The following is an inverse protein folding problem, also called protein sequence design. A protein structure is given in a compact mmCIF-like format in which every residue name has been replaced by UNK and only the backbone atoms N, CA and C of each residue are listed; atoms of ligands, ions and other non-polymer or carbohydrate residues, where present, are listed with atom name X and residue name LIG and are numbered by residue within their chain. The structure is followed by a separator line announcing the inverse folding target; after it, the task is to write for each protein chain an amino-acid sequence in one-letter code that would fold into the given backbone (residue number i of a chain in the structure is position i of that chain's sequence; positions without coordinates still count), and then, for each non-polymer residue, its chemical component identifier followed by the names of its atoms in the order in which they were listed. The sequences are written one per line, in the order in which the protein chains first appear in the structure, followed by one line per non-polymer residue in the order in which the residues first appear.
data_IF_653104561469
#
_entry.id   IF_653104561469
#
_cell.length_a   1.000
_cell.length_b   1.000
_cell.length_c   1.000
_cell.angle_alpha   90.00
_cell.angle_beta   90.00
_cell.angle_gamma   90.00
#
_symmetry.space_group_name_H-M   'P 1'
#
loop_
_entity.id
_entity.type
_entity.pdbx_description
1 polymer ?
#
# COMPACT_ATOMS: atom_id res chain seq x y z
N UNK A 1 10.62 -10.74 15.85
CA UNK A 1 10.83 -10.80 17.05
C UNK A 1 12.18 -10.44 17.77
N UNK A 2 11.70 -9.40 18.96
CA UNK A 2 13.16 -8.58 18.95
C UNK A 2 13.68 -9.72 20.51
N UNK A 3 15.31 -9.56 20.05
CA UNK A 3 15.65 -10.02 21.06
C UNK A 3 16.70 -9.55 22.25
N UNK A 4 17.32 -8.13 21.48
CA UNK A 4 18.06 -7.29 22.10
C UNK A 4 17.51 -5.64 21.89
N UNK A 5 17.95 -4.82 22.69
CA UNK A 5 17.21 -3.60 23.13
C UNK A 5 18.39 -2.63 21.99
N UNK A 6 18.13 -1.69 21.28
CA UNK A 6 18.83 -0.65 20.91
C UNK A 6 20.23 -0.40 20.80
N UNK A 7 20.52 -0.83 22.54
CA UNK A 7 22.24 -0.73 22.83
C UNK A 7 22.68 -1.86 22.77
N UNK A 8 21.89 -2.95 21.96
CA UNK A 8 22.75 -4.53 21.83
C UNK A 8 22.33 -5.42 23.09
N UNK A 9 21.89 -5.15 24.12
CA UNK A 9 21.69 -5.86 25.46
C UNK A 9 20.54 -6.75 25.57
N UNK A 10 20.93 -7.96 25.99
CA UNK A 10 19.78 -8.97 25.76
C UNK A 10 18.63 -8.95 26.25
N UNK A 11 17.36 -8.92 26.26
CA UNK A 11 16.19 -8.76 26.73
C UNK A 11 15.90 -10.24 28.11
N UNK A 12 15.14 -9.56 29.05
CA UNK A 12 14.71 -10.70 29.52
C UNK A 12 13.99 -11.58 29.01
N UNK A 13 13.13 -10.49 27.87
CA UNK A 13 12.25 -12.02 27.57
C UNK A 13 11.93 -11.58 26.13
N UNK A 14 11.88 -12.19 25.41
CA UNK A 14 11.42 -12.03 23.52
C UNK A 14 10.46 -10.89 23.30
N UNK A 15 10.17 -10.39 22.69
CA UNK A 15 9.27 -9.36 22.50
C UNK A 15 9.02 -9.37 20.92
N UNK A 16 7.78 -9.87 21.38
CA UNK A 16 6.79 -9.65 19.65
C UNK A 16 5.91 -8.82 19.25
N UNK A 17 5.96 -8.37 18.01
CA UNK A 17 5.26 -7.29 17.46
C UNK A 17 4.34 -7.84 16.07
N UNK A 18 3.21 -8.82 16.14
CA UNK A 18 2.77 -9.02 14.85
C UNK A 18 1.94 -7.80 13.53
N UNK A 19 2.14 -6.62 14.15
CA UNK A 19 1.73 -5.61 13.27
C UNK A 19 0.55 -6.02 13.24
N UNK A 20 -0.37 -4.65 12.97
CA UNK A 20 -1.86 -4.40 12.21
C UNK A 20 -2.58 -5.64 11.55
N UNK A 21 -3.50 -5.66 11.28
CA UNK A 21 -4.19 -7.09 10.72
C UNK A 21 -4.58 -6.32 9.11
N UNK A 22 -4.59 -5.27 9.20
CA UNK A 22 -5.12 -5.00 7.69
C UNK A 22 -3.64 -3.77 7.54
N UNK A 23 -3.57 -3.09 6.25
CA UNK A 23 -2.68 -1.83 6.15
C UNK A 23 -3.47 -0.88 6.12
N UNK A 24 -2.63 0.09 6.83
CA UNK A 24 -3.55 1.53 7.77
C UNK A 24 -2.79 2.57 6.49
N UNK A 25 -1.49 2.06 5.91
CA UNK A 25 -1.14 3.31 4.73
C UNK A 25 -0.27 2.57 3.48
N UNK A 26 -0.38 3.32 2.95
CA UNK A 26 0.80 2.58 1.12
C UNK A 26 2.18 2.38 1.76
N UNK A 27 2.45 3.13 3.04
CA UNK A 27 4.30 2.53 3.44
C UNK A 27 4.04 1.06 3.35
N UNK A 28 2.94 0.64 4.05
CA UNK A 28 2.82 -1.01 4.57
C UNK A 28 2.43 -2.20 3.56
N UNK A 29 2.22 -1.46 2.39
CA UNK A 29 1.49 -1.94 1.20
C UNK A 29 2.26 -3.03 0.90
N UNK A 30 3.30 -3.71 1.12
CA UNK A 30 4.51 -4.65 0.53
C UNK A 30 4.12 -5.31 2.09
N UNK A 31 3.77 -5.14 2.87
CA UNK A 31 3.81 -6.03 4.13
C UNK A 31 2.95 -7.05 4.35
N UNK A 32 3.17 -8.44 4.67
CA UNK A 32 2.67 -9.77 4.98
C UNK A 32 1.65 -8.93 6.46
N UNK A 33 0.58 -9.40 5.92
CA UNK A 33 -0.69 -9.20 7.59
C UNK A 33 -0.72 -10.25 7.97
N UNK A 34 -0.76 -9.89 9.45
CA UNK A 34 -1.27 -11.28 10.52
C UNK A 34 -1.63 -11.49 11.87
N UNK A 35 -0.87 -12.50 12.10
CA UNK A 35 -1.15 -12.53 13.83
C UNK A 35 -0.24 -13.73 14.30
N UNK A 36 0.19 -13.41 15.54
CA UNK A 36 1.05 -14.80 15.70
C UNK A 36 0.21 -15.56 16.88
N UNK A 37 0.43 -16.65 16.96
CA UNK A 37 0.28 -17.53 17.68
C UNK A 37 1.64 -18.28 18.46
N UNK A 38 1.52 -18.01 19.57
CA UNK A 38 2.56 -17.96 20.68
C UNK A 38 2.28 -19.26 21.56
N UNK A 39 3.13 -20.42 21.82
CA UNK A 39 2.76 -21.47 22.74
C UNK A 39 4.17 -21.39 23.77
N UNK A 40 3.54 -21.53 25.12
CA UNK A 40 4.53 -21.02 26.06
C UNK A 40 4.45 -22.38 26.68
N UNK A 41 5.58 -22.63 27.31
CA UNK A 41 6.18 -24.17 27.75
C UNK A 41 6.29 -23.97 29.05
N UNK A 42 5.68 -24.71 29.89
CA UNK A 42 6.35 -24.77 31.79
C UNK A 42 7.81 -24.96 31.67
N UNK A 43 9.13 -24.23 32.00
CA UNK A 43 9.70 -23.60 32.20
C UNK A 43 10.51 -23.01 31.18
N UNK A 44 9.64 -21.84 30.64
CA UNK A 44 10.46 -20.82 29.62
C UNK A 44 10.97 -20.64 28.14
N UNK A 45 10.10 -21.69 27.25
CA UNK A 45 10.51 -22.53 26.29
C UNK A 45 9.09 -21.76 25.83
N UNK A 46 9.66 -21.34 24.54
CA UNK A 46 8.77 -20.00 23.66
C UNK A 46 8.80 -20.64 22.19
N UNK A 47 7.50 -21.08 21.36
CA UNK A 47 7.28 -21.87 20.27
C UNK A 47 6.28 -20.69 19.48
N UNK A 48 6.54 -20.07 18.61
CA UNK A 48 5.82 -19.12 17.74
C UNK A 48 5.50 -19.24 16.33
N UNK A 49 4.51 -19.21 15.40
CA UNK A 49 3.85 -19.25 13.96
C UNK A 49 3.43 -18.20 13.73
N UNK A 50 3.94 -17.19 12.61
CA UNK A 50 3.38 -16.77 11.93
C UNK A 50 2.03 -17.02 11.03
N UNK A 51 0.56 -16.50 11.03
CA UNK A 51 -0.53 -16.81 10.46
C UNK A 51 -0.75 -15.87 9.49
N UNK A 52 -0.81 -15.96 8.31
CA UNK A 52 -1.06 -14.63 7.13
C UNK A 52 -2.29 -14.32 7.43
N UNK A 53 -2.82 -13.09 7.00
CA UNK A 53 -4.27 -12.90 6.72
C UNK A 53 -4.24 -12.00 5.66
N UNK A 54 -5.18 -12.84 4.55
CA UNK A 54 -5.78 -11.71 3.61
C UNK A 54 -5.71 -10.39 3.94
N UNK A 55 -5.27 -9.38 3.05
CA UNK A 55 -5.84 -8.16 3.24
C UNK A 55 -5.47 -7.37 1.89
N UNK A 56 -6.23 -5.95 1.93
CA UNK A 56 -6.84 -5.71 0.33
C UNK A 56 -5.38 -5.38 -0.33
N UNK A 57 -5.63 -5.35 -1.21
CA UNK A 57 -3.75 -5.35 -2.38
C UNK A 57 -3.80 -3.51 -2.05
N UNK A 58 -2.89 -2.65 -1.96
CA UNK A 58 -2.59 -1.31 -1.94
C UNK A 58 -1.61 -1.14 -3.31
N UNK A 59 -1.87 -0.50 -4.00
CA UNK A 59 -1.23 -0.67 -5.53
C UNK A 59 -1.06 0.78 -6.30
N UNK A 60 0.18 1.10 -5.61
CA UNK A 60 0.75 2.55 -6.92
C UNK A 60 0.54 2.46 -8.28
N UNK A 61 -0.52 3.41 -9.33
CA UNK A 61 -0.37 2.73 -10.56
C UNK A 61 0.31 4.31 -10.82
N UNK A 62 1.38 4.54 -11.58
CA UNK A 62 2.23 5.05 -12.60
C UNK A 62 1.32 5.79 -13.19
N UNK A 63 0.72 7.25 -13.90
CA UNK A 63 0.41 7.85 -14.90
C UNK A 63 1.66 8.87 -15.65
N UNK A 64 2.30 8.20 -16.53
CA UNK A 64 2.94 9.26 -17.60
C UNK A 64 1.84 9.99 -18.48
N UNK A 65 2.08 10.80 -18.81
CA UNK A 65 1.12 11.74 -19.50
C UNK A 65 1.88 12.91 -20.51
N UNK A 66 3.04 12.85 -21.03
CA UNK A 66 4.02 13.39 -21.28
C UNK A 66 4.47 13.76 -22.79
N UNK A 67 3.67 12.40 -23.27
CA UNK A 67 3.75 11.98 -25.08
C UNK A 67 2.83 11.27 -25.29
N UNK A 68 1.65 11.12 -24.88
CA UNK A 68 0.54 10.49 -24.65
C UNK A 68 -1.34 11.46 -24.89
N UNK A 69 -1.88 11.08 -25.88
CA UNK A 69 -3.22 11.85 -25.95
C UNK A 69 -3.68 11.65 -25.09
N UNK A 70 -4.86 12.57 -24.43
CA UNK A 70 -5.70 12.21 -23.59
C UNK A 70 -6.81 10.81 -23.44
N UNK A 71 -6.91 10.60 -24.90
CA UNK A 71 -7.66 8.96 -24.96
C UNK A 71 -6.97 7.73 -25.40
N UNK A 72 -5.35 8.41 -25.22
CA UNK A 72 -4.29 6.95 -25.84
C UNK A 72 -4.31 6.36 -23.48
N UNK A 73 -3.60 7.93 -22.71
CA UNK A 73 -4.28 7.76 -21.35
C UNK A 73 -5.18 7.13 -20.69
N UNK A 74 -6.19 7.49 -21.33
CA UNK A 74 -7.50 6.96 -20.42
C UNK A 74 -7.45 5.20 -21.02
N UNK A 75 -6.92 4.85 -22.46
CA UNK A 75 -7.19 3.31 -22.54
C UNK A 75 -6.17 2.74 -21.85
N UNK A 76 -5.31 3.15 -21.80
CA UNK A 76 -3.96 2.65 -20.82
C UNK A 76 -4.80 2.41 -19.53
N UNK A 77 -5.11 3.33 -18.36
CA UNK A 77 -5.76 3.41 -17.23
C UNK A 77 -6.74 2.04 -17.32
N UNK A 78 -7.75 2.55 -18.20
CA UNK A 78 -9.12 1.31 -18.35
C UNK A 78 -8.13 -0.21 -18.05
N UNK A 79 -7.36 -0.48 -19.40
CA UNK A 79 -6.52 -1.63 -18.99
C UNK A 79 -5.84 -2.02 -17.84
N UNK A 80 -5.30 -1.34 -17.59
CA UNK A 80 -4.69 -1.17 -16.11
C UNK A 80 -5.35 -1.50 -14.91
N UNK A 81 -6.44 -0.63 -15.00
CA UNK A 81 -7.25 -1.01 -13.72
C UNK A 81 -7.92 -2.22 -14.02
N UNK A 82 -8.55 -2.88 -15.34
CA UNK A 82 -9.08 -3.76 -15.53
C UNK A 82 -8.57 -5.59 -14.71
N UNK A 83 -6.93 -5.00 -15.37
CA UNK A 83 -6.21 -6.35 -14.84
C UNK A 83 -5.98 -6.25 -12.91
N UNK A 84 -6.66 -5.75 -12.38
CA UNK A 84 -5.46 -5.69 -10.86
C UNK A 84 -7.08 -6.13 -10.45
N UNK A 85 -6.84 -6.43 -9.11
CA UNK A 85 -8.11 -7.03 -8.07
C UNK A 85 -8.79 -5.65 -7.78
N UNK A 86 -9.93 -6.42 -7.91
CA UNK A 86 -11.34 -5.43 -7.85
C UNK A 86 -11.60 -4.87 -6.54
N UNK A 87 -10.88 -5.49 -5.35
CA UNK A 87 -11.18 -4.76 -4.42
C UNK A 87 -9.70 -4.39 -3.82
N UNK A 88 -8.96 -3.81 -5.01
CA UNK A 88 -7.82 -3.03 -3.94
C UNK A 88 -8.10 -1.80 -3.82
N UNK A 89 -7.46 -1.13 -3.31
CA UNK A 89 -6.78 0.58 -3.01
C UNK A 89 -6.00 0.81 -3.98
N UNK A 90 -6.41 1.80 -4.40
CA UNK A 90 -5.55 1.38 -5.74
C UNK A 90 -4.90 3.55 -5.67
N UNK A 91 -3.42 3.97 -5.83
CA UNK A 91 -3.31 4.87 -5.83
C UNK A 91 -3.02 5.54 -7.35
N UNK A 92 -2.95 6.81 -7.86
CA UNK A 92 -2.11 6.96 -8.88
C UNK A 92 -1.59 7.99 -8.35
N UNK A 93 0.21 7.38 -9.36
CA UNK A 93 0.81 9.14 -8.85
C UNK A 93 1.42 9.49 -10.44
N UNK A 94 1.75 10.32 -10.67
CA UNK A 94 2.21 11.16 -11.46
C UNK A 94 3.48 10.80 -11.82
N UNK A 95 4.34 10.11 -13.00
CA UNK A 95 5.80 10.05 -13.45
C UNK A 95 6.82 11.15 -12.74
N UNK A 96 6.34 12.26 -13.45
CA UNK A 96 6.99 13.37 -12.94
C UNK A 96 6.01 14.82 -13.23
N UNK A 97 5.62 14.86 -14.47
CA UNK A 97 4.74 15.86 -14.20
C UNK A 97 3.72 15.44 -15.54
N UNK A 98 2.61 16.04 -15.20
CA UNK A 98 1.26 15.91 -16.18
C UNK A 98 0.69 16.49 -16.26
N UNK A 99 -0.06 17.51 -17.39
CA UNK A 99 -0.63 18.29 -17.66
C UNK A 99 -1.89 18.78 -17.33
N UNK A 100 -2.05 20.12 -16.72
CA UNK A 100 -3.57 20.21 -15.64
C UNK A 100 -4.39 19.74 -15.83
N UNK A 101 -4.49 19.89 -17.60
CA UNK A 101 -5.84 19.62 -18.44
C UNK A 101 -5.86 18.16 -18.47
N UNK A 102 -5.00 17.37 -17.95
CA UNK A 102 -4.66 16.06 -18.39
C UNK A 102 -5.27 15.47 -16.82
N UNK A 103 -5.18 15.91 -15.74
CA UNK A 103 -5.23 15.93 -14.74
C UNK A 103 -6.89 16.33 -14.08
N UNK A 104 -7.07 17.62 -14.73
CA UNK A 104 -8.68 17.75 -14.68
C UNK A 104 -9.62 16.78 -15.55
N UNK A 105 -8.83 16.34 -16.58
CA UNK A 105 -9.72 15.27 -17.25
C UNK A 105 -10.22 14.06 -17.02
N UNK A 106 -8.89 13.11 -16.25
CA UNK A 106 -9.01 12.52 -15.33
C UNK A 106 -9.69 12.51 -13.50
N UNK A 107 -10.39 12.84 -13.66
CA UNK A 107 -10.97 13.46 -11.97
C UNK A 107 -11.50 12.19 -11.72
N UNK A 108 -11.44 12.39 -10.14
CA UNK A 108 -11.55 11.28 -9.54
C UNK A 108 -13.27 10.61 -9.77
N UNK A 109 -13.83 11.48 -10.22
CA UNK A 109 -15.18 11.10 -11.07
C UNK A 109 -15.15 10.44 -11.84
N UNK A 110 -14.38 10.49 -13.34
CA UNK A 110 -13.96 9.48 -14.20
C UNK A 110 -13.11 8.21 -13.92
N UNK A 111 -12.22 8.69 -12.80
CA UNK A 111 -11.80 7.32 -12.16
C UNK A 111 -12.79 6.00 -11.52
N UNK A 112 -13.83 6.56 -10.88
CA UNK A 112 -14.81 5.66 -10.00
C UNK A 112 -15.87 5.58 -11.44
N UNK A 113 -15.95 5.92 -12.23
CA UNK A 113 -16.61 5.26 -13.83
C UNK A 113 -16.17 4.46 -14.63
N UNK A 114 -14.58 4.26 -14.11
CA UNK A 114 -14.06 3.65 -15.10
C UNK A 114 -13.55 1.94 -14.16
N UNK A 115 -13.64 2.44 -12.19
CA UNK A 115 -13.29 0.85 -12.03
C UNK A 115 -14.27 0.38 -11.42
N UNK A 116 -13.94 -1.07 -10.83
CA UNK A 116 -15.21 -1.69 -9.83
C UNK A 116 -15.90 -1.01 -8.99
N UNK A 117 -16.93 -1.21 -8.58
CA UNK A 117 -17.41 -0.34 -7.53
C UNK A 117 -16.85 -0.60 -6.34
N UNK A 118 -16.26 -1.53 -6.13
CA UNK A 118 -15.64 -2.27 -4.98
C UNK A 118 -14.58 -1.78 -5.03
N UNK A 119 -13.41 -1.22 -6.02
CA UNK A 119 -11.80 -0.41 -5.89
C UNK A 119 -12.22 1.18 -5.44
N UNK A 120 -11.69 1.28 -4.46
CA UNK A 120 -11.12 2.66 -4.21
C UNK A 120 -10.19 3.29 -5.02
N UNK A 121 -10.16 4.29 -5.61
CA UNK A 121 -9.53 4.37 -6.31
C UNK A 121 -9.34 5.96 -6.46
N UNK A 122 -8.50 6.61 -6.15
CA UNK A 122 -8.10 8.56 -6.15
C UNK A 122 -6.77 8.58 -6.51
N UNK A 123 -6.08 9.77 -6.55
CA UNK A 123 -4.96 10.40 -6.77
C UNK A 123 -4.35 10.68 -5.36
N UNK A 124 -2.69 10.29 -5.54
CA UNK A 124 -2.27 10.93 -4.67
C UNK A 124 -1.84 12.13 -4.25
N UNK A 125 -2.58 12.25 -2.73
CA UNK A 125 -2.15 13.45 -2.36
C UNK A 125 -0.42 14.04 -2.64
N UNK A 126 0.08 14.72 -2.88
CA UNK A 126 1.41 15.03 -2.66
C UNK A 126 1.85 15.06 -1.06
N UNK A 127 2.33 14.84 -0.49
CA UNK A 127 2.91 14.57 0.86
C UNK A 127 3.67 16.03 0.56
N UNK A 128 3.49 16.47 1.43
CA UNK A 128 4.38 18.10 1.70
C UNK A 128 5.69 17.79 2.07
N UNK A 129 6.72 17.67 1.17
CA UNK A 129 7.97 17.74 1.22
C UNK A 129 8.54 19.07 1.84
N UNK A 130 9.13 19.10 3.12
CA UNK A 130 9.73 20.19 3.57
C UNK A 130 10.53 20.53 2.72
N UNK A 131 11.05 21.88 2.46
CA UNK A 131 12.40 21.71 2.07
C UNK A 131 13.90 21.38 2.37
N UNK A 132 14.49 21.10 1.36
CA UNK A 132 15.72 20.20 2.33
C UNK A 132 16.65 21.58 2.53
N UNK A 133 16.85 22.29 3.95
CA UNK A 133 17.84 22.82 4.93
C UNK A 133 18.85 22.48 4.36
#
# INVERSE_FOLDING_TARGET
MLTRDLAGRRLNAPVFYPGSIERTSFAEREEEKGYLIIELAPGGGIRHRFMPLPARPMIDLTVDGSAATLEEVRAQLIRQIAALDAEAIVRLRPAASIPAALLSALSERWLRSVAPSTMNISWGIPRYQAPAG
#
